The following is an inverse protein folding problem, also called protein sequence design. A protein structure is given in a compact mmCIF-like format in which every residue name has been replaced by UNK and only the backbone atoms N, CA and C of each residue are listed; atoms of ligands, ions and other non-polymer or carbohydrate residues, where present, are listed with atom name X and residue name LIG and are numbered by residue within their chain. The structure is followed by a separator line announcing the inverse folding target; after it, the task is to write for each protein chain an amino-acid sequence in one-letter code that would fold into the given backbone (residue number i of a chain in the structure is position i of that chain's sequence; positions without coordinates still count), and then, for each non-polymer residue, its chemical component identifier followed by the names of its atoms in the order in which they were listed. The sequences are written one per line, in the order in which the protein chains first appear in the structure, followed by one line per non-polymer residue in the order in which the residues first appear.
data_IF_386640015608
#
_entry.id   IF_386640015608
#
_cell.length_a   1.000
_cell.length_b   1.000
_cell.length_c   1.000
_cell.angle_alpha   90.00
_cell.angle_beta   90.00
_cell.angle_gamma   90.00
#
_symmetry.space_group_name_H-M   'P 1'
#
loop_
_entity.id
_entity.type
_entity.pdbx_description
1 polymer ?
#
# COMPACT_ATOMS: atom_id res chain seq x y z
N UNK A 1 -1.56 -24.31 15.21
CA UNK A 1 -2.02 -23.57 14.80
C UNK A 1 -1.99 -22.50 14.34
N UNK A 2 -3.04 -22.18 13.15
CA UNK A 2 -2.50 -20.62 12.36
C UNK A 2 -3.52 -20.03 12.89
N UNK A 3 -3.36 -18.60 13.35
CA UNK A 3 -4.21 -17.27 13.42
C UNK A 3 -4.55 -16.51 12.30
N UNK A 4 -3.92 -16.35 11.55
CA UNK A 4 -3.96 -15.59 10.33
C UNK A 4 -3.34 -15.87 9.38
N UNK A 5 -3.29 -16.21 8.00
CA UNK A 5 -3.18 -16.93 6.63
C UNK A 5 -2.73 -15.45 6.18
N UNK A 6 -1.52 -15.74 5.79
CA UNK A 6 -0.75 -14.42 4.94
C UNK A 6 -0.92 -15.51 3.34
N UNK A 7 -1.66 -14.68 2.51
CA UNK A 7 -1.39 -15.32 1.46
C UNK A 7 -0.98 -14.00 0.24
N UNK A 8 0.17 -14.91 -0.63
CA UNK A 8 1.12 -14.35 -1.47
C UNK A 8 1.79 -12.73 -0.63
N UNK A 9 2.90 -11.94 -1.44
CA UNK A 9 3.54 -11.08 -1.03
C UNK A 9 3.27 -9.71 -2.07
N UNK A 10 2.76 -8.44 -1.46
CA UNK A 10 2.81 -7.39 -2.16
C UNK A 10 2.40 -7.17 -3.05
N UNK A 11 0.80 -7.65 -3.37
CA UNK A 11 0.35 -7.63 -4.82
C UNK A 11 0.64 -6.09 -5.66
N UNK A 12 1.30 -6.40 -6.62
CA UNK A 12 1.69 -5.03 -7.09
C UNK A 12 2.23 -5.35 -8.56
N UNK A 13 3.29 -4.08 -9.18
CA UNK A 13 3.20 -4.35 -10.61
C UNK A 13 2.60 -4.10 -11.44
N UNK A 14 2.71 -4.07 -12.86
CA UNK A 14 1.71 -3.74 -14.09
C UNK A 14 1.73 -4.95 -15.80
N UNK A 15 0.82 -5.77 -16.07
CA UNK A 15 1.23 -6.52 -16.68
C UNK A 15 0.33 -5.98 -18.05
N UNK A 16 1.00 -5.86 -19.16
CA UNK A 16 0.61 -4.70 -20.57
C UNK A 16 0.39 -6.08 -21.58
N UNK A 17 0.72 -7.28 -21.55
CA UNK A 17 0.33 -8.10 -22.27
C UNK A 17 -0.84 -8.09 -23.42
N UNK A 18 -0.99 -9.40 -24.26
CA UNK A 18 -2.39 -9.25 -25.05
C UNK A 18 -3.74 -9.58 -24.36
N UNK A 19 -3.15 -10.36 -23.44
CA UNK A 19 -4.12 -10.82 -22.42
C UNK A 19 -5.12 -10.21 -21.59
N UNK A 20 -3.92 -9.08 -21.00
CA UNK A 20 -4.27 -8.11 -20.09
C UNK A 20 -5.03 -7.08 -21.38
N UNK A 21 -4.78 -6.86 -22.31
CA UNK A 21 -5.35 -5.87 -23.30
C UNK A 21 -6.62 -6.37 -23.80
N UNK A 22 -6.73 -7.99 -24.00
CA UNK A 22 -8.42 -8.32 -24.22
C UNK A 22 -9.10 -8.03 -23.21
N UNK A 23 -8.83 -8.37 -21.76
CA UNK A 23 -9.72 -8.51 -20.79
C UNK A 23 -10.21 -7.20 -20.40
N UNK A 24 -8.76 -6.06 -20.29
CA UNK A 24 -9.39 -4.82 -20.67
C UNK A 24 -10.72 -4.23 -21.43
N UNK A 25 -10.66 -4.82 -22.72
CA UNK A 25 -11.63 -4.56 -23.35
C UNK A 25 -12.88 -5.34 -23.10
N UNK A 26 -12.73 -6.03 -22.15
CA UNK A 26 -14.00 -6.87 -21.27
C UNK A 26 -14.41 -6.06 -20.73
N UNK A 27 -13.49 -5.94 -19.57
CA UNK A 27 -13.84 -4.78 -18.41
C UNK A 27 -14.21 -3.92 -18.98
N UNK A 28 -14.13 -2.61 -20.05
CA UNK A 28 -14.39 -1.29 -20.61
C UNK A 28 -16.03 -1.72 -21.20
N UNK A 29 -16.30 -2.78 -21.22
CA UNK A 29 -17.73 -3.15 -22.25
C UNK A 29 -18.60 -3.66 -21.23
N UNK A 30 -18.46 -3.87 -20.28
CA UNK A 30 -18.82 -4.11 -18.73
C UNK A 30 -19.11 -2.74 -18.30
N UNK A 31 -18.48 -2.45 -18.15
CA UNK A 31 -18.50 -0.90 -17.55
C UNK A 31 -19.25 -0.03 -18.07
N UNK A 32 -19.24 0.47 -19.42
CA UNK A 32 -19.60 1.45 -20.73
C UNK A 32 -20.71 0.87 -21.44
N UNK A 33 -20.93 -0.16 -21.48
CA UNK A 33 -21.51 -0.64 -22.66
C UNK A 33 -21.58 -0.71 -23.87
N UNK A 34 -21.11 0.72 -24.29
CA UNK A 34 -21.06 1.23 -26.02
C UNK A 34 -19.62 1.69 -25.79
N UNK A 35 -18.92 1.56 -27.29
CA UNK A 35 -17.81 2.74 -27.43
C UNK A 35 -18.31 4.02 -27.52
N UNK A 36 -19.60 4.68 -27.60
CA UNK A 36 -20.02 5.87 -27.79
C UNK A 36 -19.53 5.96 -26.00
N UNK A 37 -20.14 5.50 -25.47
CA UNK A 37 -19.94 5.95 -23.94
C UNK A 37 -18.96 6.23 -23.21
N UNK A 38 -17.67 5.08 -23.69
CA UNK A 38 -16.43 5.20 -23.73
C UNK A 38 -15.62 6.52 -24.20
N UNK A 39 -16.14 6.75 -25.45
CA UNK A 39 -15.29 8.31 -26.22
C UNK A 39 -15.87 9.42 -25.42
N UNK A 40 -17.22 9.57 -25.13
CA UNK A 40 -17.69 10.41 -24.30
C UNK A 40 -16.91 10.46 -22.80
N UNK A 41 -17.02 9.42 -22.38
CA UNK A 41 -16.12 9.24 -20.89
C UNK A 41 -14.62 9.75 -20.72
N UNK A 42 -13.88 9.97 -22.28
CA UNK A 42 -12.66 9.46 -22.04
C UNK A 42 -12.34 11.15 -22.95
N UNK A 43 -13.12 11.76 -23.26
CA UNK A 43 -13.58 12.82 -24.65
C UNK A 43 -12.60 12.54 -24.91
N UNK A 44 -12.85 11.82 -26.06
CA UNK A 44 -11.98 11.07 -27.14
C UNK A 44 -11.71 11.99 -28.33
N UNK A 45 -12.37 12.65 -28.69
CA UNK A 45 -12.48 13.99 -29.65
C UNK A 45 -11.79 15.15 -29.53
N UNK A 46 -10.92 15.16 -28.59
CA UNK A 46 -10.02 16.32 -28.41
C UNK A 46 -8.99 15.43 -29.03
N UNK A 47 -8.26 16.07 -29.68
CA UNK A 47 -7.23 15.56 -30.87
C UNK A 47 -7.55 14.69 -31.59
N UNK A 48 -8.82 14.61 -31.91
CA UNK A 48 -9.34 13.16 -32.76
C UNK A 48 -8.34 12.10 -32.37
N UNK A 49 -9.01 11.68 -31.06
CA UNK A 49 -8.63 10.00 -30.26
C UNK A 49 -9.83 9.38 -30.42
N UNK A 50 -11.28 9.41 -31.21
CA UNK A 50 -12.33 8.73 -31.02
C UNK A 50 -12.04 7.22 -31.52
N UNK A 51 -12.34 6.57 -30.65
CA UNK A 51 -12.41 4.72 -31.28
C UNK A 51 -13.76 4.68 -32.15
N UNK A 52 -14.05 3.55 -33.34
CA UNK A 52 -14.26 3.38 -33.84
C UNK A 52 -14.90 2.11 -33.55
N UNK A 53 -13.67 1.28 -33.27
CA UNK A 53 -13.71 -0.06 -32.95
C UNK A 53 -13.13 -0.51 -31.90
N UNK A 54 -13.56 -1.64 -30.57
CA UNK A 54 -12.98 -1.65 -29.65
C UNK A 54 -11.79 -2.06 -29.88
N UNK A 55 -11.54 -2.87 -30.58
CA UNK A 55 -10.01 -3.64 -31.21
C UNK A 55 -8.78 -1.88 -31.66
N UNK A 56 -9.18 -1.30 -31.50
CA UNK A 56 -8.61 0.09 -31.37
C UNK A 56 -8.03 0.45 -29.88
N UNK A 57 -8.53 0.32 -28.85
CA UNK A 57 -7.99 0.26 -28.09
C UNK A 57 -7.47 -0.54 -27.51
N UNK A 58 -6.10 -0.26 -26.74
CA UNK A 58 -4.60 -0.60 -26.29
C UNK A 58 -4.18 -0.04 -25.00
N UNK A 59 -3.53 -1.17 -24.41
CA UNK A 59 -3.11 -1.01 -23.00
C UNK A 59 -2.63 0.30 -23.08
N UNK A 60 -2.39 1.16 -21.51
CA UNK A 60 -0.86 1.83 -21.90
C UNK A 60 0.34 1.54 -22.13
N UNK A 61 1.00 2.39 -22.70
CA UNK A 61 2.36 1.78 -22.70
C UNK A 61 3.30 2.97 -23.14
N UNK A 62 4.54 2.79 -23.22
CA UNK A 62 5.50 3.78 -23.18
C UNK A 62 4.97 5.27 -24.14
N UNK A 63 4.78 4.78 -25.18
CA UNK A 63 4.34 6.21 -26.01
C UNK A 63 2.92 6.99 -25.35
N UNK A 64 2.15 5.81 -24.95
CA UNK A 64 1.27 6.98 -24.41
C UNK A 64 0.93 7.33 -22.75
N UNK A 65 2.15 7.04 -21.68
CA UNK A 65 2.70 7.93 -20.25
C UNK A 65 3.49 7.97 -19.83
N UNK A 66 4.70 7.91 -20.62
CA UNK A 66 6.37 8.44 -20.85
C UNK A 66 6.52 9.41 -21.60
N UNK A 67 5.18 10.23 -22.84
CA UNK A 67 5.64 11.23 -23.66
C UNK A 67 5.29 12.17 -22.19
N UNK A 68 6.24 13.29 -23.12
CA UNK A 68 6.06 14.10 -22.54
C UNK A 68 6.62 14.23 -20.68
N UNK A 69 7.79 13.67 -20.38
CA UNK A 69 8.19 13.20 -19.05
C UNK A 69 7.55 13.14 -18.23
N UNK A 70 6.44 11.65 -18.41
CA UNK A 70 6.01 10.86 -17.44
C UNK A 70 4.12 11.55 -17.28
N UNK A 71 3.79 12.10 -18.86
CA UNK A 71 2.53 12.56 -18.57
C UNK A 71 1.54 11.64 -19.36
N UNK A 72 0.61 10.86 -19.61
CA UNK A 72 0.00 11.00 -20.82
C UNK A 72 -0.88 11.99 -21.18
N UNK A 73 -1.25 11.37 -22.38
CA UNK A 73 -2.30 11.88 -23.75
C UNK A 73 -3.92 11.25 -23.39
N UNK A 74 -3.47 10.45 -22.76
CA UNK A 74 -4.56 9.39 -22.91
C UNK A 74 -5.00 9.60 -21.05
N UNK A 75 -5.50 9.91 -20.60
CA UNK A 75 -5.79 10.19 -18.95
C UNK A 75 -7.13 9.28 -18.90
N UNK A 76 -7.52 9.20 -20.19
CA UNK A 76 -9.20 7.92 -19.46
C UNK A 76 -8.35 6.81 -19.67
N UNK A 77 -7.87 6.38 -20.52
CA UNK A 77 -7.11 4.89 -21.09
C UNK A 77 -6.14 4.65 -19.68
N UNK A 78 -5.54 5.42 -19.39
CA UNK A 78 -4.69 5.48 -17.93
C UNK A 78 -5.29 5.07 -17.17
N UNK A 79 -6.09 6.10 -16.39
CA UNK A 79 -7.14 6.14 -15.50
C UNK A 79 -7.71 4.56 -14.84
N UNK A 80 -8.61 4.29 -16.30
CA UNK A 80 -9.26 3.00 -16.65
C UNK A 80 -8.57 1.68 -16.68
N UNK A 81 -7.19 1.81 -16.84
CA UNK A 81 -6.40 0.96 -16.91
C UNK A 81 -6.15 0.68 -15.33
N UNK A 82 -5.80 1.46 -14.44
CA UNK A 82 -5.43 1.38 -13.45
C UNK A 82 -6.82 0.81 -12.35
N UNK A 83 -8.02 0.93 -12.98
CA UNK A 83 -9.44 0.62 -12.07
C UNK A 83 -8.95 -0.92 -12.29
N UNK A 84 -9.40 -1.33 -13.96
CA UNK A 84 -8.84 -2.32 -14.24
C UNK A 84 -8.33 -3.20 -13.67
N UNK A 85 -6.86 -2.86 -12.90
CA UNK A 85 -5.48 -3.42 -13.03
C UNK A 85 -5.86 -3.66 -11.37
N UNK A 86 -6.42 -2.80 -10.71
CA UNK A 86 -6.78 -3.23 -9.55
C UNK A 86 -8.06 -4.62 -9.08
N UNK A 87 -8.98 -4.10 -10.05
CA UNK A 87 -10.01 -5.30 -10.50
C UNK A 87 -9.56 -6.78 -10.42
N UNK A 88 -8.28 -6.81 -11.13
CA UNK A 88 -7.85 -7.96 -11.60
C UNK A 88 -6.90 -8.88 -10.61
N UNK A 89 -5.77 -7.64 -9.68
CA UNK A 89 -4.90 -8.54 -8.68
C UNK A 89 -6.53 -8.33 -7.63
N UNK A 90 -7.07 -7.71 -7.70
CA UNK A 90 -8.12 -8.45 -6.35
C UNK A 90 -8.85 -9.73 -6.56
N UNK A 91 -9.05 -9.99 -7.98
CA UNK A 91 -9.72 -10.87 -8.22
C UNK A 91 -8.50 -12.64 -7.90
N UNK A 92 -6.99 -12.17 -8.11
CA UNK A 92 -6.23 -13.20 -7.99
C UNK A 92 -6.66 -13.06 -6.46
N UNK A 93 -6.30 -12.51 -5.31
CA UNK A 93 -6.06 -12.44 -3.97
C UNK A 93 -7.88 -13.40 -3.43
N UNK A 94 -8.84 -12.99 -4.16
CA UNK A 94 -9.90 -13.63 -4.01
C UNK A 94 -10.02 -14.89 -4.57
N UNK A 95 -9.24 -15.68 -5.26
CA UNK A 95 -9.37 -17.13 -6.02
C UNK A 95 -8.28 -17.23 -4.79
N UNK A 96 -7.22 -17.13 -4.65
CA UNK A 96 -6.27 -17.51 -3.08
C UNK A 96 -6.77 -17.77 -2.02
N UNK A 97 -7.79 -16.70 -1.64
CA UNK A 97 -8.76 -16.26 -0.56
C UNK A 97 -9.71 -17.57 -0.22
N UNK A 98 -10.18 -17.55 -1.12
CA UNK A 98 -11.57 -18.71 -1.50
C UNK A 98 -11.18 -20.02 -1.26
N UNK A 99 -9.95 -20.07 -2.50
CA UNK A 99 -9.18 -21.71 -1.71
C UNK A 99 -9.04 -21.74 -0.19
N UNK A 100 -8.29 -21.02 0.36
CA UNK A 100 -8.38 -21.67 1.86
C UNK A 100 -9.37 -21.67 2.59
N UNK A 101 -10.47 -20.16 1.97
CA UNK A 101 -11.92 -20.65 2.99
C UNK A 101 -12.58 -21.79 2.62
N UNK A 102 -12.87 -22.38 1.51
CA UNK A 102 -13.01 -23.79 0.94
C UNK A 102 -12.42 -25.12 1.87
N UNK A 103 -11.17 -24.81 1.95
CA UNK A 103 -10.77 -25.99 3.21
C UNK A 103 -10.91 -25.39 4.91
N UNK A 104 -11.02 -23.92 5.30
CA UNK A 104 -11.03 -24.01 6.35
C UNK A 104 -11.86 -22.42 6.51
N UNK A 105 -13.37 -22.41 7.02
CA UNK A 105 -14.15 -21.48 6.78
C UNK A 105 -14.03 -20.40 7.28
N UNK A 106 -13.85 -20.72 8.52
CA UNK A 106 -13.40 -19.46 9.98
C UNK A 106 -11.98 -19.13 9.53
N UNK A 107 -10.96 -19.08 8.46
CA UNK A 107 -9.87 -18.87 8.19
C UNK A 107 -9.73 -17.17 8.19
N UNK A 108 -9.32 -16.61 8.55
CA UNK A 108 -8.47 -15.22 8.60
C UNK A 108 -7.89 -15.10 7.65
N UNK A 109 -7.78 -14.17 6.58
CA UNK A 109 -6.77 -14.28 5.82
C UNK A 109 -6.47 -12.87 5.53
N UNK A 110 -5.48 -12.31 5.41
CA UNK A 110 -4.95 -11.11 4.86
C UNK A 110 -3.60 -11.00 3.52
N UNK A 111 -3.59 -9.87 3.08
CA UNK A 111 -2.06 -9.83 2.48
C UNK A 111 -1.06 -8.34 2.93
N UNK A 112 -0.08 -8.45 2.53
CA UNK A 112 0.41 -7.32 3.24
C UNK A 112 0.47 -6.12 2.24
N UNK A 113 -0.22 -5.13 2.58
CA UNK A 113 -0.10 -3.71 1.64
C UNK A 113 1.26 -2.86 2.09
N UNK A 114 0.94 -2.12 1.23
CA UNK A 114 2.33 -1.35 0.72
C UNK A 114 2.28 0.06 1.11
N UNK A 115 1.43 1.08 1.92
CA UNK A 115 1.42 1.87 2.03
C UNK A 115 0.57 2.76 0.97
N UNK A 116 0.89 3.98 0.83
CA UNK A 116 0.38 4.46 0.09
C UNK A 116 0.76 4.22 -1.66
N UNK A 117 0.96 3.19 -1.73
CA UNK A 117 1.14 2.29 -3.11
C UNK A 117 0.14 2.90 -4.06
N UNK A 118 0.60 3.35 -5.34
CA UNK A 118 -0.17 3.68 -6.24
C UNK A 118 -0.85 2.70 -7.11
N UNK A 119 -0.41 1.83 -7.29
CA UNK A 119 -0.90 0.73 -8.17
C UNK A 119 -2.30 0.14 -7.80
N UNK A 120 -2.35 -0.08 -6.67
CA UNK A 120 -3.73 -0.28 -6.31
C UNK A 120 -4.89 0.51 -5.10
N UNK A 121 -6.04 0.13 -5.64
CA UNK A 121 -7.14 1.13 -4.71
C UNK A 121 -7.52 -0.03 -3.30
N UNK A 122 -6.58 0.51 -2.41
CA UNK A 122 -6.92 -0.45 -1.29
C UNK A 122 -7.47 -0.38 -0.34
N UNK A 123 -8.88 0.88 -0.50
CA UNK A 123 -10.14 0.89 0.25
C UNK A 123 -11.09 -0.04 -0.72
N UNK A 124 -11.06 -0.35 -2.03
CA UNK A 124 -11.46 -1.45 -2.79
C UNK A 124 -11.23 -2.91 -1.72
N UNK A 125 -9.52 -3.04 -1.52
CA UNK A 125 -8.88 -4.09 -1.99
C UNK A 125 -9.56 -4.69 0.02
N UNK A 126 -9.46 -3.83 1.08
CA UNK A 126 -10.01 -4.23 2.45
C UNK A 126 -11.11 -4.33 2.46
N UNK A 127 -12.26 -4.26 1.60
CA UNK A 127 -13.32 -4.77 1.89
C UNK A 127 -13.63 -6.35 1.69
N UNK A 128 -12.23 -6.96 0.62
CA UNK A 128 -12.33 -8.18 0.37
C UNK A 128 -11.07 -9.13 1.66
N UNK A 129 -10.59 -7.85 2.17
CA UNK A 129 -9.49 -8.71 3.09
C UNK A 129 -10.45 -8.73 4.54
N UNK A 130 -10.08 -10.00 5.24
CA UNK A 130 -10.75 -9.99 7.05
C UNK A 130 -10.03 -8.96 7.79
N UNK A 131 -8.48 -9.15 7.49
CA UNK A 131 -7.54 -7.96 8.17
C UNK A 131 -6.80 -7.19 7.29
N UNK A 132 -6.39 -6.14 7.68
CA UNK A 132 -6.02 -5.04 6.67
C UNK A 132 -4.36 -5.29 7.55
N UNK A 133 -3.29 -5.51 7.05
CA UNK A 133 -1.75 -5.65 6.88
C UNK A 133 -1.22 -4.58 6.11
N UNK A 134 0.16 -4.39 6.72
CA UNK A 134 1.48 -3.98 5.31
C UNK A 134 2.42 -3.47 6.20
N UNK A 135 2.75 -2.93 5.37
CA UNK A 135 4.51 -2.87 5.49
C UNK A 135 5.02 -1.76 5.49
N UNK A 136 6.12 -1.37 6.37
CA UNK A 136 6.32 -0.37 7.10
C UNK A 136 8.08 -0.11 6.77
N UNK A 137 8.46 0.90 5.57
CA UNK A 137 9.99 0.64 5.49
C UNK A 137 10.17 1.84 5.11
N UNK A 138 10.23 2.98 6.29
CA UNK A 138 10.50 4.41 6.04
C UNK A 138 11.86 4.83 5.68
N UNK A 139 12.17 5.38 5.19
CA UNK A 139 13.78 5.89 4.31
C UNK A 139 13.96 6.58 5.85
N UNK A 140 15.33 7.21 6.22
CA UNK A 140 16.13 7.90 7.02
C UNK A 140 15.94 8.95 7.36
N UNK A 141 15.02 9.63 6.59
CA UNK A 141 14.41 11.32 5.96
C UNK A 141 12.95 11.19 6.24
N UNK A 142 12.35 10.21 5.94
CA UNK A 142 11.15 10.07 5.99
C UNK A 142 10.34 10.76 7.40
N UNK A 143 9.77 12.03 7.06
CA UNK A 143 9.09 12.37 8.55
C UNK A 143 8.21 11.77 9.08
N UNK A 144 8.12 11.61 11.00
CA UNK A 144 7.47 11.10 11.63
C UNK A 144 5.94 10.76 10.94
N UNK A 145 5.31 12.36 11.02
CA UNK A 145 3.59 12.32 10.35
C UNK A 145 3.82 11.86 9.02
N UNK A 146 4.59 11.60 8.19
CA UNK A 146 4.13 10.61 6.91
C UNK A 146 3.54 9.26 7.11
N UNK A 147 4.45 8.62 8.33
CA UNK A 147 4.55 7.06 8.87
C UNK A 147 3.32 7.45 9.75
N UNK A 148 3.03 8.32 10.43
CA UNK A 148 1.74 8.57 11.31
C UNK A 148 0.28 8.38 10.60
N UNK A 149 1.13 9.06 9.27
CA UNK A 149 -0.54 9.21 8.14
C UNK A 149 -0.57 8.11 7.98
N UNK A 150 0.17 7.27 6.96
CA UNK A 150 -0.05 6.08 6.40
C UNK A 150 -0.56 4.54 7.65
N UNK A 151 0.03 4.91 8.40
CA UNK A 151 -1.16 3.77 10.03
C UNK A 151 -2.40 4.31 9.89
N UNK A 152 -2.94 5.57 9.62
CA UNK A 152 -4.00 6.26 9.58
C UNK A 152 -5.06 5.90 8.75
N UNK A 153 -4.09 5.69 7.17
CA UNK A 153 -4.15 5.66 5.88
C UNK A 153 -5.02 3.72 6.66
N UNK A 154 -4.08 2.20 7.09
CA UNK A 154 -4.05 1.61 6.92
C UNK A 154 -5.21 1.09 8.47
N UNK A 155 -5.41 1.97 9.43
CA UNK A 155 -6.42 2.06 10.05
C UNK A 155 -7.53 1.94 9.30
N UNK A 156 -7.89 3.42 8.56
CA UNK A 156 -9.54 3.96 7.82
C UNK A 156 -9.76 3.08 7.02
N UNK A 157 -8.81 2.02 6.11
CA UNK A 157 -9.29 1.55 5.12
C UNK A 157 -10.55 0.34 5.61
N UNK A 158 -10.52 0.21 6.73
CA UNK A 158 -11.91 -0.69 7.59
C UNK A 158 -12.36 0.13 8.76
N UNK A 159 -12.01 1.28 8.74
CA UNK A 159 -11.72 1.84 10.83
C UNK A 159 -11.93 0.34 11.92
N UNK A 160 -10.31 -0.09 11.32
CA UNK A 160 -10.87 -1.03 12.43
C UNK A 160 -8.97 -1.07 12.92
N UNK A 161 -8.19 -2.25 13.77
CA UNK A 161 -7.01 -2.49 14.07
C UNK A 161 -6.22 -2.99 12.85
N UNK A 162 -5.61 -3.10 12.60
CA UNK A 162 -4.59 -3.64 11.60
C UNK A 162 -3.20 -4.13 12.03
N UNK A 163 -2.74 -4.93 10.98
CA UNK A 163 -1.72 -5.77 11.79
C UNK A 163 -0.08 -5.05 11.15
N UNK A 164 0.82 -4.91 11.46
CA UNK A 164 2.33 -4.57 10.84
C UNK A 164 2.99 -5.43 10.47
N UNK A 165 2.52 -6.03 9.59
CA UNK A 165 3.06 -7.74 8.97
C UNK A 165 4.88 -7.30 8.45
N UNK A 166 5.61 -6.16 8.39
CA UNK A 166 6.93 -5.67 7.94
C UNK A 166 7.73 -4.96 8.53
N UNK A 167 8.55 -4.71 9.58
CA UNK A 167 9.10 -3.70 9.25
C UNK A 167 10.88 -4.21 10.06
N UNK A 168 11.59 -3.16 9.48
CA UNK A 168 13.18 -4.27 9.80
C UNK A 168 13.76 -3.71 11.19
N UNK A 169 14.16 -4.22 11.81
CA UNK A 169 14.68 -4.18 13.15
C UNK A 169 15.91 -3.22 12.93
N UNK A 170 16.60 -2.70 12.04
CA UNK A 170 18.03 -2.36 12.05
C UNK A 170 17.63 -1.36 10.90
N UNK A 171 18.64 -1.74 9.84
CA UNK A 171 18.95 -1.04 8.59
C UNK A 171 17.77 -2.10 7.60
N UNK A 172 17.29 -1.14 6.10
CA UNK A 172 16.84 -1.63 5.48
C UNK A 172 17.34 -1.49 3.93
N UNK A 173 17.24 -2.44 3.20
CA UNK A 173 17.59 -3.00 1.87
C UNK A 173 16.85 -1.77 0.80
N UNK A 174 17.33 -1.55 -0.08
CA UNK A 174 16.67 -0.75 -1.21
C UNK A 174 16.61 0.95 -1.20
N UNK A 175 17.33 1.61 -0.03
CA UNK A 175 17.94 2.89 0.01
C UNK A 175 19.09 3.57 -0.54
N UNK A 176 18.86 4.87 -0.53
CA UNK A 176 20.09 5.20 -1.06
C UNK A 176 20.81 5.08 -0.68
N UNK A 177 21.12 5.24 1.19
CA UNK A 177 21.57 4.61 2.07
C UNK A 177 20.93 3.84 3.26
N UNK A 178 21.58 2.06 3.27
CA UNK A 178 21.04 1.44 4.18
C UNK A 178 21.31 1.67 5.30
N UNK A 179 20.95 2.95 6.23
CA UNK A 179 20.54 3.57 7.45
C UNK A 179 20.94 2.41 8.27
N UNK A 180 21.36 2.47 9.80
CA UNK A 180 20.94 1.58 10.54
C UNK A 180 20.11 2.35 11.40
N UNK A 181 19.12 1.82 12.12
CA UNK A 181 18.14 2.32 12.90
C UNK A 181 19.09 3.03 14.53
N UNK A 182 18.91 3.67 14.77
CA UNK A 182 20.08 3.83 16.31
C UNK A 182 19.45 3.36 17.61
N UNK A 183 20.25 3.71 18.42
CA UNK A 183 19.36 2.58 19.62
C UNK A 183 18.42 3.18 20.08
N UNK A 184 16.98 2.34 20.23
CA UNK A 184 15.84 3.01 20.61
C UNK A 184 14.74 3.75 19.68
N UNK A 185 15.80 3.67 18.13
CA UNK A 185 14.50 4.13 17.14
C UNK A 185 13.40 3.03 16.69
N UNK A 186 13.80 1.95 16.31
CA UNK A 186 12.94 0.69 15.98
C UNK A 186 11.98 0.56 17.63
N UNK A 187 12.17 0.78 18.49
CA UNK A 187 11.52 0.98 19.77
C UNK A 187 10.08 1.71 19.39
N UNK A 188 10.48 3.38 19.64
CA UNK A 188 9.76 4.35 19.20
C UNK A 188 8.52 3.77 18.11
N UNK A 189 9.25 3.78 16.60
CA UNK A 189 8.69 3.03 15.71
C UNK A 189 7.74 2.46 15.84
N UNK A 190 8.13 1.06 16.55
CA UNK A 190 7.05 -0.40 17.26
C UNK A 190 5.48 0.38 18.15
N UNK A 191 6.16 1.70 18.90
CA UNK A 191 5.21 2.17 19.99
C UNK A 191 4.01 3.27 18.87
N UNK A 192 4.80 4.17 18.22
CA UNK A 192 4.06 4.71 17.15
C UNK A 192 3.20 3.69 16.33
N UNK A 193 3.42 2.94 15.76
CA UNK A 193 2.40 1.80 14.99
C UNK A 193 1.66 1.23 16.18
N UNK A 194 1.86 0.64 17.14
CA UNK A 194 0.38 0.64 17.74
C UNK A 194 -0.59 1.76 18.42
N UNK A 195 0.16 2.85 19.02
CA UNK A 195 -0.81 4.24 19.10
C UNK A 195 -1.67 4.46 18.37
N UNK A 196 -1.04 4.01 16.65
CA UNK A 196 -1.81 4.45 15.99
C UNK A 196 -3.14 3.12 15.01
N UNK A 197 -2.87 2.21 16.08
CA UNK A 197 -4.04 1.24 16.19
C UNK A 197 -3.73 -0.02 15.69
N UNK A 198 -2.39 -0.87 15.60
CA UNK A 198 -1.84 -1.55 15.12
C UNK A 198 -2.11 -2.47 16.29
N UNK A 199 -2.48 -3.91 15.71
CA UNK A 199 -2.45 -5.23 17.22
C UNK A 199 -1.19 -5.74 17.22
N UNK A 200 -0.50 -6.14 15.75
CA UNK A 200 0.52 -6.72 15.92
C UNK A 200 2.06 -6.12 15.47
N UNK A 201 3.01 -6.56 15.85
CA UNK A 201 4.22 -5.78 15.42
C UNK A 201 5.35 -6.88 14.44
N UNK A 202 5.36 -7.09 13.48
CA UNK A 202 6.02 -8.27 13.10
C UNK A 202 7.75 -7.78 12.59
N UNK A 203 8.70 -8.59 12.03
CA UNK A 203 9.82 -7.83 11.48
C UNK A 203 10.11 -8.77 10.63
N UNK A 204 10.04 -8.32 9.13
CA UNK A 204 11.11 -8.87 8.48
C UNK A 204 12.81 -8.42 8.19
N UNK A 205 13.78 -9.11 8.96
CA UNK A 205 13.37 -10.67 9.16
C UNK A 205 14.24 -11.74 10.31
N UNK A 206 13.53 -12.33 10.69
CA UNK A 206 14.50 -13.28 11.86
C UNK A 206 15.50 -13.46 11.71
N UNK A 207 16.52 -14.04 10.88
CA UNK A 207 17.59 -14.05 10.06
C UNK A 207 18.31 -13.57 9.27
N UNK A 208 19.37 -12.82 9.22
CA UNK A 208 19.59 -12.06 8.33
C UNK A 208 19.96 -13.00 6.78
N UNK A 209 19.80 -12.78 5.67
CA UNK A 209 19.93 -13.47 4.62
C UNK A 209 21.83 -13.51 4.40
N UNK A 210 22.25 -14.26 4.08
CA UNK A 210 23.96 -14.58 3.48
C UNK A 210 23.75 -13.95 2.32
N UNK A 211 22.94 -13.75 1.29
CA UNK A 211 23.07 -13.31 -0.48
C UNK A 211 21.91 -13.11 -0.75
N UNK A 212 22.13 -12.99 -2.21
CA UNK A 212 20.89 -12.14 -2.50
C UNK A 212 20.57 -11.26 -2.91
N UNK A 213 19.79 -10.18 -3.39
CA UNK A 213 19.58 -8.94 -3.58
C UNK A 213 19.20 -8.03 -2.02
N UNK A 214 18.83 -9.06 -0.68
CA UNK A 214 18.43 -8.41 0.12
C UNK A 214 19.27 -8.29 0.97
N UNK A 215 20.50 -9.26 1.09
CA UNK A 215 21.86 -8.93 1.78
C UNK A 215 21.94 -8.98 3.25
N UNK A 216 21.85 -6.89 2.91
CA UNK A 216 22.03 -5.50 3.33
C UNK A 216 20.75 -5.52 4.31
N UNK A 217 19.71 -6.47 4.26
CA UNK A 217 18.59 -5.62 4.74
C UNK A 217 19.03 -6.50 6.18
N UNK A 218 18.51 -5.69 7.42
CA UNK A 218 18.86 -5.74 8.73
C UNK A 218 17.36 -7.11 9.42
N UNK A 219 17.71 -7.74 10.48
CA UNK A 219 17.33 -8.95 11.02
C UNK A 219 17.49 -8.85 12.29
N UNK A 220 16.45 -9.38 13.15
CA UNK A 220 16.65 -10.02 14.45
C UNK A 220 17.93 -10.49 15.17
N UNK A 221 18.30 -11.67 14.08
CA UNK A 221 19.41 -12.78 14.32
C UNK A 221 20.39 -12.02 12.84
N UNK A 222 21.33 -11.09 13.10
CA UNK A 222 22.46 -10.94 12.48
C UNK A 222 23.39 -11.88 12.12
N UNK A 223 24.24 -11.56 10.80
CA UNK A 223 25.33 -12.79 10.70
C UNK A 223 25.99 -13.23 11.34
N UNK A 224 26.49 -12.62 12.45
CA UNK A 224 27.70 -13.51 13.41
C UNK A 224 26.66 -14.48 14.54
N UNK A 225 25.14 -14.41 14.41
CA UNK A 225 24.35 -15.60 14.56
C UNK A 225 23.97 -15.59 16.29
N UNK A 226 24.54 -14.85 16.84
CA UNK A 226 24.27 -14.77 17.95
C UNK A 226 22.89 -14.39 18.49
N UNK A 227 22.68 -14.07 19.67
CA UNK A 227 21.88 -13.40 20.49
C UNK A 227 22.18 -11.70 21.25
N UNK A 228 23.63 -11.91 21.03
CA UNK A 228 24.25 -10.81 21.78
C UNK A 228 24.67 -9.24 21.04
N UNK A 229 23.61 -9.15 20.15
CA UNK A 229 23.83 -7.75 19.36
C UNK A 229 22.63 -7.11 20.16
N UNK A 230 23.01 -5.70 19.92
CA UNK A 230 22.63 -4.03 20.43
C UNK A 230 20.70 -4.81 19.94
N UNK A 231 20.69 -4.88 18.65
CA UNK A 231 19.18 -5.37 17.28
C UNK A 231 18.46 -6.42 18.36
N UNK A 232 19.17 -7.47 18.49
CA UNK A 232 18.55 -8.88 19.01
C UNK A 232 17.82 -7.92 20.54
N UNK A 233 18.71 -7.79 21.41
CA UNK A 233 18.41 -7.27 22.63
C UNK A 233 17.48 -6.33 23.03
N UNK A 234 17.49 -5.41 22.16
CA UNK A 234 16.17 -4.21 21.86
C UNK A 234 14.99 -4.34 21.56
N UNK A 235 14.93 -6.14 20.39
CA UNK A 235 13.77 -6.67 20.09
C UNK A 235 13.11 -6.95 21.26
N UNK A 236 14.24 -8.03 21.87
CA UNK A 236 13.71 -9.07 22.82
C UNK A 236 12.72 -7.81 24.17
N UNK A 237 13.50 -7.02 24.00
CA UNK A 237 13.24 -5.78 25.37
C UNK A 237 11.47 -5.36 25.07
N UNK A 238 11.49 -5.47 23.88
CA UNK A 238 10.38 -4.69 23.19
C UNK A 238 9.15 -5.74 22.95
N UNK A 239 9.52 -7.34 22.94
CA UNK A 239 8.65 -8.45 23.04
C UNK A 239 8.20 -8.86 24.47
N UNK A 240 8.89 -8.69 25.42
CA UNK A 240 9.00 -8.54 26.88
C UNK A 240 7.80 -7.19 27.36
N UNK A 241 8.17 -6.30 26.38
CA UNK A 241 7.17 -4.94 26.79
C UNK A 241 5.99 -4.85 26.36
N UNK A 242 5.35 -5.38 25.57
CA UNK A 242 4.38 -5.63 24.54
C UNK A 242 3.68 -6.81 25.61
N UNK A 243 4.39 -7.81 25.59
CA UNK A 243 3.74 -8.79 26.46
C UNK A 243 2.98 -8.46 27.81
N UNK A 244 3.90 -7.33 28.42
CA UNK A 244 3.35 -6.74 30.15
C UNK A 244 2.28 -6.18 29.55
N UNK A 245 1.78 -5.75 28.52
CA UNK A 245 0.94 -4.86 28.41
C UNK A 245 -0.91 -5.90 28.36
N UNK A 246 -0.50 -7.14 27.74
CA UNK A 246 -1.25 -8.24 27.58
C UNK A 246 -2.52 -7.80 26.49
N UNK A 247 -4.03 -7.62 26.63
CA UNK A 247 -4.59 -7.97 25.71
C UNK A 247 -5.08 -5.65 26.04
N UNK A 248 -4.37 -5.01 26.81
CA UNK A 248 -4.52 -3.67 27.27
C UNK A 248 -4.86 -2.83 25.40
N UNK A 249 -3.49 -3.07 24.52
CA UNK A 249 -4.13 -2.40 23.26
C UNK A 249 -4.53 -3.31 21.92
N UNK A 250 -5.26 -4.39 22.58
CA UNK A 250 -6.01 -4.68 21.70
C UNK A 250 -7.11 -4.82 21.12
N UNK A 251 -7.68 -4.30 19.81
CA UNK A 251 -8.40 -3.65 19.38
C UNK A 251 -8.90 -2.52 19.96
N UNK A 252 -8.34 -1.80 20.14
CA UNK A 252 -8.54 -0.34 20.29
C UNK A 252 -8.76 0.71 19.12
N UNK A 253 -9.45 1.41 19.51
CA UNK A 253 -9.49 2.56 18.47
C UNK A 253 -9.54 3.78 18.64
N UNK A 254 -8.63 4.73 17.80
CA UNK A 254 -8.89 6.43 18.31
C UNK A 254 -9.75 6.90 17.49
N UNK A 255 -10.62 7.84 18.38
CA UNK A 255 -11.64 8.71 18.22
C UNK A 255 -11.11 9.71 17.47
N UNK A 256 -11.03 9.90 16.10
CA UNK A 256 -10.35 11.12 15.25
C UNK A 256 -11.66 12.17 14.93
N UNK A 257 -11.41 13.70 15.03
CA UNK A 257 -12.41 14.83 15.15
C UNK A 257 -12.26 14.94 14.14
N UNK A 258 -10.83 14.96 13.38
CA UNK A 258 -10.91 15.29 11.84
C UNK A 258 -10.92 14.40 10.85
N UNK A 259 -11.79 14.20 9.41
CA UNK A 259 -11.14 13.70 8.32
C UNK A 259 -10.78 13.86 7.38
N UNK A 260 -9.73 13.01 6.64
CA UNK A 260 -8.93 13.38 5.38
C UNK A 260 -9.48 12.33 4.37
N UNK A 261 -9.85 12.60 2.73
CA UNK A 261 -10.18 12.12 2.12
C UNK A 261 -8.94 11.43 1.48
N UNK A 262 -8.64 10.38 0.95
CA UNK A 262 -7.49 9.60 0.45
C UNK A 262 -8.39 8.92 -0.85
N UNK A 263 -8.36 9.38 -1.87
CA UNK A 263 -8.78 8.58 -2.90
C UNK A 263 -8.02 8.24 -4.55
N UNK A 264 -7.68 7.30 -4.43
CA UNK A 264 -7.43 6.20 -5.89
C UNK A 264 -7.40 7.03 -6.95
N UNK A 265 -8.93 6.94 -7.48
CA UNK A 265 -9.20 7.80 -8.89
C UNK A 265 -8.53 9.17 -8.57
N UNK A 266 -8.57 10.21 -7.61
CA UNK A 266 -8.28 11.13 -7.55
C UNK A 266 -6.64 11.55 -8.12
N UNK A 267 -5.55 9.89 -7.01
CA UNK A 267 -4.13 10.01 -6.88
C UNK A 267 -3.89 9.78 -8.70
N UNK A 268 -4.86 8.93 -9.12
CA UNK A 268 -4.55 8.39 -10.51
C UNK A 268 -4.42 9.81 -11.90
N UNK A 269 -5.85 10.22 -11.55
CA UNK A 269 -6.45 11.67 -12.48
C UNK A 269 -5.08 12.53 -12.26
N UNK A 270 -4.95 12.91 -11.10
CA UNK A 270 -3.97 13.85 -11.41
C UNK A 270 -2.45 13.87 -11.27
N UNK A 271 -1.71 13.11 -11.11
CA UNK A 271 -0.48 12.47 -11.51
C UNK A 271 -0.54 11.86 -12.93
N UNK A 272 -1.36 11.62 -13.44
CA UNK A 272 -0.93 10.82 -15.09
C UNK A 272 -1.59 11.76 -16.20
N UNK A 273 -1.86 12.95 -15.62
CA UNK A 273 -2.20 14.23 -16.70
C UNK A 273 -0.84 15.63 -16.26
N UNK A 274 -1.33 16.29 -17.23
CA UNK A 274 -0.63 17.72 -17.08
C UNK A 274 -0.84 18.17 -15.78
N UNK A 275 -2.17 18.25 -15.57
CA UNK A 275 -2.64 18.80 -14.26
C UNK A 275 -2.87 20.09 -14.03
N UNK A 276 -2.93 20.96 -12.64
CA UNK A 276 -2.94 22.26 -12.72
C UNK A 276 -0.62 22.49 -12.50
N UNK A 277 0.00 21.58 -12.47
CA UNK A 277 1.00 21.75 -12.29
C UNK A 277 1.65 20.34 -12.45
N UNK A 278 2.73 20.63 -12.62
CA UNK A 278 3.64 19.18 -12.82
C UNK A 278 4.28 18.78 -11.52
N UNK A 279 4.39 19.77 -10.78
CA UNK A 279 4.86 19.46 -8.99
C UNK A 279 3.94 18.57 -8.44
N UNK A 280 2.80 19.03 -8.55
CA UNK A 280 1.70 18.34 -7.78
C UNK A 280 1.78 16.88 -7.47
N UNK A 281 2.32 16.42 -6.09
CA UNK A 281 2.02 15.33 -5.89
C UNK A 281 0.97 15.04 -4.65
N UNK A 282 0.06 14.14 -5.08
CA UNK A 282 -1.05 13.78 -4.44
C UNK A 282 -0.68 13.24 -2.51
N UNK A 283 0.28 11.82 -2.52
CA UNK A 283 0.47 12.10 -1.01
C UNK A 283 1.13 12.59 -0.45
N UNK A 284 1.93 13.51 -1.45
CA UNK A 284 2.77 14.71 -0.51
C UNK A 284 1.84 16.18 0.28
N UNK A 285 0.92 16.33 -0.66
CA UNK A 285 -0.42 17.40 -0.59
C UNK A 285 -1.26 16.85 0.28
N UNK A 286 -1.52 15.53 0.69
CA UNK A 286 -2.45 14.97 1.37
C UNK A 286 -1.52 14.97 2.78
N UNK A 287 -0.23 14.84 2.68
CA UNK A 287 0.22 14.32 4.12
C UNK A 287 0.95 16.06 4.71
N UNK A 288 0.78 16.90 3.38
CA UNK A 288 1.13 18.34 4.17
C UNK A 288 0.28 19.15 4.84
N UNK A 289 -1.18 18.72 4.54
CA UNK A 289 -2.73 18.58 5.57
C UNK A 289 -2.55 18.26 6.60
N UNK A 290 -2.11 16.72 6.83
CA UNK A 290 -1.85 15.71 8.30
C UNK A 290 -1.36 16.45 8.86
N UNK A 291 0.26 17.11 8.18
CA UNK A 291 0.60 17.19 8.95
C UNK A 291 1.30 18.34 9.91
N UNK A 292 -0.37 19.07 9.66
CA UNK A 292 -0.96 20.46 10.22
C UNK A 292 -1.27 19.71 11.63
N UNK A 293 -2.19 18.87 11.47
CA UNK A 293 -2.99 18.33 12.53
C UNK A 293 -2.08 17.82 13.13
N UNK A 294 -1.18 16.46 12.81
CA UNK A 294 0.16 15.81 13.36
C UNK A 294 0.76 16.74 14.41
N UNK A 295 1.38 17.64 14.02
CA UNK A 295 2.01 18.70 14.88
C UNK A 295 1.29 19.36 15.78
N UNK A 296 -0.22 19.43 16.06
CA UNK A 296 -0.80 19.98 16.88
C UNK A 296 -1.52 18.82 17.68
N UNK A 297 -1.59 17.78 17.78
CA UNK A 297 -1.67 16.31 18.08
C UNK A 297 -3.42 15.94 18.09
N UNK A 298 -4.03 16.83 16.91
CA UNK A 298 -4.99 16.24 16.17
C UNK A 298 -5.49 15.43 15.81
N UNK A 299 -6.09 14.16 15.98
CA UNK A 299 -6.47 12.72 16.06
C UNK A 299 -7.30 12.98 14.57
N UNK A 300 -7.02 12.19 13.51
CA UNK A 300 -7.24 12.38 11.91
C UNK A 300 -7.69 10.63 11.04
N UNK A 301 -8.54 10.64 10.97
CA UNK A 301 -8.90 9.40 10.00
C UNK A 301 -8.90 9.66 8.63
N UNK A 302 -8.27 8.67 7.86
CA UNK A 302 -8.04 8.60 6.51
C UNK A 302 -9.15 8.26 6.14
N UNK A 303 -10.26 8.63 5.15
CA UNK A 303 -11.27 8.26 4.75
C UNK A 303 -11.21 8.39 3.39
N UNK A 304 -12.18 7.25 2.65
CA UNK A 304 -12.39 7.12 1.26
C UNK A 304 -13.33 8.33 0.65
#
# INVERSE_FOLDING_TARGET
NISVWHINNEYGGYCYCDNCQKQFRVWLKDKYKTLDAVNDAWNTEFWGHTFYDWDEIVVPNELSEEAWGGMTSFAGISTDYRRFYTDSMLHCYKLERDAVKSIIPDALVTTNLMGTFKGLDYFKWAKEMDIVSWDNYPAYDTPWSMVAMTHNLMRGLKDEPFMLMEQTPSQQNWQHYNSLKRPGQMRAQSYQTIAHGADTIQFFQLRRSRGGCEKFHGAVIAHVGTNDTRVFRETAQLGRELESFGTRTLGTRNKSDVGIIFDWDNYWALEYTSGPTRDLKYVDQIHHYYEYFYNKNISVDMIP
#
